data_IF_807619144795
#
_entry.id   IF_807619144795
#
_cell.length_a   1.000
_cell.length_b   1.000
_cell.length_c   1.000
_cell.angle_alpha   90.00
_cell.angle_beta   90.00
_cell.angle_gamma   90.00
#
_symmetry.space_group_name_H-M   'P 1'
#
loop_
_entity.id
_entity.type
_entity.pdbx_description
1 polymer ?
#
# COMPACT_ATOMS: atom_id res chain seq x y z
N UNK A 1 -32.25 -0.79 -14.85
CA UNK A 1 -31.26 -0.51 -13.43
C UNK A 1 -30.98 -1.64 -12.58
N UNK A 2 -29.43 -1.98 -12.73
CA UNK A 2 -29.13 -3.22 -11.75
C UNK A 2 -28.56 -2.35 -10.69
N UNK A 3 -29.38 -2.80 -9.74
CA UNK A 3 -29.12 -2.30 -8.18
C UNK A 3 -27.73 -3.07 -7.87
N UNK A 4 -26.50 -2.45 -7.44
CA UNK A 4 -25.47 -3.01 -7.22
C UNK A 4 -25.43 -3.34 -6.05
N UNK A 5 -25.59 -4.42 -5.50
CA UNK A 5 -25.51 -4.65 -3.93
C UNK A 5 -23.94 -4.26 -3.15
N UNK A 6 -24.53 -3.61 -2.62
CA UNK A 6 -23.17 -3.19 -2.09
C UNK A 6 -23.50 -3.91 -0.74
N UNK A 7 -21.79 -4.79 -0.84
CA UNK A 7 -21.02 -6.19 -0.11
C UNK A 7 -20.76 -4.77 0.88
N UNK A 8 -22.01 -5.18 2.63
CA UNK A 8 -21.18 -5.03 3.62
C UNK A 8 -20.31 -5.77 4.41
N UNK A 9 -18.96 -5.40 4.97
CA UNK A 9 -18.28 -6.71 5.79
C UNK A 9 -18.56 -6.53 6.82
N UNK A 10 -18.41 -7.43 7.92
CA UNK A 10 -18.44 -6.67 9.56
C UNK A 10 -17.02 -7.30 10.11
N UNK A 11 -16.81 -6.25 10.99
CA UNK A 11 -16.02 -5.89 11.99
C UNK A 11 -15.75 -6.36 13.16
N UNK A 12 -15.69 -7.69 14.29
CA UNK A 12 -15.94 -7.79 15.60
C UNK A 12 -14.54 -7.55 15.98
N UNK A 13 -14.50 -6.91 17.01
CA UNK A 13 -13.69 -7.15 18.42
C UNK A 13 -13.47 -7.38 19.32
N UNK A 14 -12.93 -8.13 20.34
CA UNK A 14 -13.19 -7.94 21.74
C UNK A 14 -12.75 -6.89 22.67
N UNK A 15 -12.89 -6.02 23.76
CA UNK A 15 -12.24 -5.37 23.70
C UNK A 15 -12.28 -5.54 25.61
N UNK A 16 -11.43 -5.43 26.47
CA UNK A 16 -11.59 -5.07 27.87
C UNK A 16 -12.52 -4.10 28.15
N UNK A 17 -13.20 -3.66 29.39
CA UNK A 17 -14.15 -2.75 29.66
C UNK A 17 -13.49 -1.27 30.01
N UNK A 18 -12.27 -1.20 30.40
CA UNK A 18 -11.55 0.02 30.91
C UNK A 18 -11.55 0.63 29.07
N UNK A 19 -11.09 -0.12 28.53
CA UNK A 19 -11.34 0.19 26.50
C UNK A 19 -12.36 0.68 26.04
N UNK A 20 -13.39 -0.36 26.45
CA UNK A 20 -14.82 0.21 25.65
C UNK A 20 -15.23 1.46 26.56
N UNK A 21 -15.07 1.92 27.56
CA UNK A 21 -15.32 3.14 28.15
C UNK A 21 -14.83 4.48 27.77
N UNK A 22 -13.48 4.07 27.55
CA UNK A 22 -12.59 5.41 26.96
C UNK A 22 -12.85 6.00 25.56
N UNK A 23 -13.05 4.51 24.49
CA UNK A 23 -14.13 4.56 23.11
C UNK A 23 -15.33 5.42 23.41
N UNK A 24 -16.08 4.90 24.45
CA UNK A 24 -17.44 5.51 24.59
C UNK A 24 -17.32 7.04 24.57
N UNK A 25 -16.51 7.32 25.77
CA UNK A 25 -16.05 8.60 25.81
C UNK A 25 -15.91 9.76 24.51
N UNK A 26 -14.65 8.89 23.95
CA UNK A 26 -14.29 9.66 22.54
C UNK A 26 -15.63 9.77 21.70
N UNK A 27 -15.74 8.72 21.76
CA UNK A 27 -17.47 8.66 20.89
C UNK A 27 -18.33 10.01 21.15
N UNK A 28 -18.82 10.12 22.40
CA UNK A 28 -19.54 11.00 23.32
C UNK A 28 -18.96 13.09 22.50
N UNK A 29 -17.31 13.01 22.93
CA UNK A 29 -16.99 14.38 22.30
C UNK A 29 -17.00 14.66 20.93
N UNK A 30 -17.16 13.66 20.21
CA UNK A 30 -16.84 13.61 18.47
C UNK A 30 -18.59 13.50 18.28
N UNK A 31 -19.37 13.31 18.92
CA UNK A 31 -20.92 13.53 18.77
C UNK A 31 -21.54 12.40 17.58
N UNK A 32 -20.62 11.12 18.11
CA UNK A 32 -20.85 9.57 16.86
C UNK A 32 -20.91 8.63 18.06
N UNK A 33 -21.72 7.57 16.96
CA UNK A 33 -21.98 6.43 17.92
C UNK A 33 -20.22 5.76 18.09
N UNK A 34 -20.44 4.72 19.09
CA UNK A 34 -19.35 4.00 19.79
C UNK A 34 -18.62 2.92 18.59
N UNK A 35 -19.70 2.67 17.46
CA UNK A 35 -19.06 2.16 16.25
C UNK A 35 -18.96 2.57 14.94
N UNK A 36 -19.65 3.90 14.74
CA UNK A 36 -18.97 5.24 13.92
C UNK A 36 -17.14 5.59 14.19
N UNK A 37 -17.39 5.95 15.26
CA UNK A 37 -16.17 6.61 16.57
C UNK A 37 -14.88 5.34 15.61
N UNK A 38 -15.36 3.96 16.14
CA UNK A 38 -14.40 3.02 15.60
C UNK A 38 -14.01 2.79 13.81
N UNK A 39 -15.06 2.28 13.52
CA UNK A 39 -14.37 2.88 12.28
C UNK A 39 -13.72 3.94 11.37
N UNK A 40 -13.91 5.34 11.93
CA UNK A 40 -13.49 5.98 11.51
C UNK A 40 -12.10 6.19 12.37
N UNK A 41 -11.76 5.72 13.52
CA UNK A 41 -10.42 5.77 14.05
C UNK A 41 -9.85 4.95 13.17
N UNK A 42 -10.04 3.58 13.04
CA UNK A 42 -9.53 2.52 11.84
C UNK A 42 -9.49 3.02 10.65
N UNK A 43 -9.87 3.98 10.17
CA UNK A 43 -10.02 4.10 8.63
C UNK A 43 -8.37 4.90 8.44
N UNK A 44 -8.83 6.42 9.44
CA UNK A 44 -7.75 7.42 9.96
C UNK A 44 -6.58 6.02 10.04
N UNK A 45 -6.24 5.51 10.65
CA UNK A 45 -4.43 4.62 10.84
C UNK A 45 -4.66 3.87 9.56
N UNK A 46 -5.55 3.71 9.05
CA UNK A 46 -5.09 2.37 7.61
C UNK A 46 -4.64 3.10 6.81
N UNK A 47 -5.64 3.98 6.61
CA UNK A 47 -4.97 5.54 5.56
C UNK A 47 -3.45 5.75 5.86
N UNK A 48 -3.38 6.16 7.18
CA UNK A 48 -1.62 6.40 7.71
C UNK A 48 -0.98 5.71 7.65
N UNK A 49 -0.99 4.26 8.12
CA UNK A 49 -0.20 3.12 7.44
C UNK A 49 0.04 3.03 5.90
N UNK A 50 -0.96 2.94 5.15
CA UNK A 50 -0.63 2.79 3.64
C UNK A 50 0.19 4.07 2.96
N UNK A 51 -0.35 5.16 3.33
CA UNK A 51 0.55 6.61 3.11
C UNK A 51 1.95 6.46 3.54
N UNK A 52 2.15 5.87 5.02
CA UNK A 52 4.06 5.93 5.21
C UNK A 52 4.21 4.95 4.59
N UNK A 53 3.54 3.70 3.84
CA UNK A 53 4.78 2.80 2.83
C UNK A 53 4.87 2.95 1.29
N UNK A 54 3.50 3.88 1.16
CA UNK A 54 3.29 4.19 -0.05
C UNK A 54 4.05 5.01 -0.83
N UNK A 55 4.35 6.06 0.18
CA UNK A 55 4.60 7.06 -0.07
C UNK A 55 5.80 7.49 -0.37
N UNK A 56 7.20 7.33 -0.82
CA UNK A 56 8.23 8.06 -1.12
C UNK A 56 8.46 9.16 -0.64
N UNK A 57 8.40 9.93 0.52
CA UNK A 57 8.73 11.58 0.78
C UNK A 57 9.79 11.69 1.02
N UNK A 58 10.22 11.94 -0.68
CA UNK A 58 11.28 12.85 -0.90
C UNK A 58 11.06 14.03 0.01
N UNK A 59 12.94 14.68 0.60
CA UNK A 59 12.56 15.89 1.00
C UNK A 59 12.63 16.80 -0.81
N UNK A 60 12.57 18.14 -0.21
CA UNK A 60 12.95 18.93 -1.49
C UNK A 60 14.07 19.30 -1.99
N UNK A 61 15.24 18.50 -1.75
CA UNK A 61 16.62 18.21 -2.18
C UNK A 61 16.86 17.06 -2.81
N UNK A 62 16.32 15.54 -2.12
CA UNK A 62 15.86 14.39 -2.66
C UNK A 62 15.34 14.20 -3.96
N UNK A 63 14.32 15.34 -4.05
CA UNK A 63 13.34 15.63 -5.18
C UNK A 63 13.82 16.37 -6.65
N UNK A 64 14.47 17.17 -6.22
CA UNK A 64 15.28 18.00 -7.08
C UNK A 64 16.51 16.98 -7.94
N UNK A 65 17.37 16.59 -6.36
CA UNK A 65 18.18 15.10 -7.04
C UNK A 65 17.44 14.23 -8.27
N UNK A 66 16.02 13.83 -7.51
CA UNK A 66 15.65 12.64 -8.43
C UNK A 66 15.16 13.35 -10.23
N UNK A 67 15.00 14.75 -9.75
CA UNK A 67 14.49 15.23 -11.39
C UNK A 67 15.36 15.65 -12.01
N UNK A 68 16.61 15.77 -11.59
CA UNK A 68 17.91 15.95 -12.68
C UNK A 68 18.33 14.34 -13.33
N UNK A 69 18.45 13.61 -12.09
CA UNK A 69 18.46 11.97 -12.54
C UNK A 69 17.40 11.65 -13.56
N UNK A 70 16.34 11.95 -13.62
CA UNK A 70 15.20 12.00 -14.68
C UNK A 70 15.50 12.68 -16.04
N UNK A 71 15.51 13.98 -16.22
CA UNK A 71 15.70 14.85 -16.72
C UNK A 71 17.41 14.63 -17.68
N UNK A 72 18.15 14.15 -16.95
CA UNK A 72 19.35 14.04 -17.48
C UNK A 72 20.02 12.20 -17.03
N UNK A 73 19.61 11.16 -17.53
CA UNK A 73 20.07 9.61 -16.99
C UNK A 73 21.35 9.95 -17.31
N UNK A 74 21.89 9.60 -15.66
CA UNK A 74 23.82 9.14 -16.28
C UNK A 74 23.56 7.89 -17.09
N UNK A 75 24.70 7.50 -17.81
CA UNK A 75 25.06 6.76 -18.49
C UNK A 75 25.30 4.96 -17.38
N UNK A 76 24.36 4.00 -17.89
CA UNK A 76 24.37 2.96 -16.57
C UNK A 76 26.16 2.42 -16.46
N UNK A 77 26.15 2.26 -15.25
CA UNK A 77 27.13 1.48 -14.97
C UNK A 77 28.13 0.80 -15.00
N UNK A 78 28.82 -0.08 -15.68
CA UNK A 78 29.20 -0.91 -15.72
C UNK A 78 29.27 -2.81 -15.05
N UNK A 79 28.33 -2.49 -13.60
CA UNK A 79 27.64 -3.30 -12.78
C UNK A 79 26.15 -3.41 -12.93
N UNK A 80 25.69 -2.02 -13.61
CA UNK A 80 24.05 -2.07 -14.11
C UNK A 80 23.93 -2.92 -15.32
N UNK A 81 25.20 -2.33 -16.49
CA UNK A 81 24.99 -3.22 -17.58
C UNK A 81 25.42 -5.11 -17.35
N UNK A 82 26.36 -5.22 -16.61
CA UNK A 82 26.18 -6.52 -16.53
C UNK A 82 25.11 -7.25 -15.53
N UNK A 83 24.14 -6.55 -14.85
CA UNK A 83 22.70 -6.92 -14.00
C UNK A 83 22.02 -7.30 -14.99
N UNK A 84 21.66 -6.19 -16.01
CA UNK A 84 20.59 -6.37 -16.91
C UNK A 84 21.37 -7.46 -17.49
N UNK A 85 22.24 -7.85 -18.52
CA UNK A 85 22.85 -9.17 -18.85
C UNK A 85 22.44 -10.44 -18.23
N UNK A 86 22.74 -10.25 -16.92
CA UNK A 86 22.19 -11.47 -15.97
C UNK A 86 20.78 -11.54 -15.98
N UNK A 87 19.86 -10.63 -16.00
CA UNK A 87 18.38 -10.01 -15.93
C UNK A 87 17.94 -11.18 -17.50
N UNK A 88 18.33 -10.60 -18.29
CA UNK A 88 18.15 -10.85 -19.61
C UNK A 88 18.16 -12.44 -20.23
N UNK A 89 19.60 -12.89 -19.65
CA UNK A 89 19.59 -14.52 -19.58
C UNK A 89 18.95 -15.38 -18.86
N UNK A 90 18.31 -14.93 -17.85
CA UNK A 90 17.42 -15.44 -16.93
C UNK A 90 16.21 -15.47 -17.64
N UNK A 91 15.66 -14.21 -17.94
CA UNK A 91 14.31 -14.27 -18.95
C UNK A 91 14.00 -15.27 -20.16
N UNK A 92 15.37 -15.41 -20.71
CA UNK A 92 15.67 -16.26 -22.16
C UNK A 92 15.28 -17.51 -21.69
N UNK A 93 16.21 -17.80 -20.71
CA UNK A 93 15.64 -19.60 -20.05
C UNK A 93 14.51 -19.47 -19.84
N UNK A 94 13.37 -18.80 -19.64
CA UNK A 94 11.50 -18.72 -19.11
C UNK A 94 11.35 -19.17 -20.32
N UNK A 95 11.17 -18.85 -21.38
CA UNK A 95 11.12 -18.77 -23.20
C UNK A 95 11.06 -20.48 -23.08
N UNK A 96 11.34 -21.42 -22.93
CA UNK A 96 11.42 -23.06 -23.27
C UNK A 96 10.79 -23.29 -22.31
N UNK A 97 10.04 -23.08 -21.05
CA UNK A 97 8.81 -24.09 -20.53
C UNK A 97 7.16 -23.77 -21.57
N UNK A 98 7.38 -24.06 -22.97
CA UNK A 98 5.58 -24.31 -23.16
C UNK A 98 5.49 -24.93 -22.44
N UNK A 99 4.13 -24.70 -21.42
CA UNK A 99 3.24 -25.39 -20.29
C UNK A 99 2.57 -26.22 -21.32
N UNK A 100 2.59 -27.13 -21.72
CA UNK A 100 1.80 -28.54 -22.41
C UNK A 100 0.68 -28.91 -22.15
N UNK A 101 -0.74 -28.27 -22.07
CA UNK A 101 -1.85 -28.87 -21.05
C UNK A 101 -2.57 -29.25 -22.15
N UNK A 102 -2.12 -30.57 -21.84
CA UNK A 102 -3.04 -31.96 -22.47
C UNK A 102 -4.55 -31.97 -22.11
N UNK A 103 -5.37 -31.92 -22.55
CA UNK A 103 -6.85 -32.14 -22.68
C UNK A 103 -7.72 -33.08 -21.94
#
# INVERSE_FOLDING_TARGET
MRTATTKQDRIGARVPHDVYETLCHAAELTGATVNQFLVQAALKEAQEVIERQEVIRLSPRDWNWLLDLMDNPPEPNATLKAALTRYQTAKRDDTGTSFNWES
#
